data_IF_108144065307
#
_entry.id   IF_108144065307
#
_cell.length_a   1.000
_cell.length_b   1.000
_cell.length_c   1.000
_cell.angle_alpha   90.00
_cell.angle_beta   90.00
_cell.angle_gamma   90.00
#
_symmetry.space_group_name_H-M   'P 1'
#
loop_
_entity.id
_entity.type
_entity.pdbx_description
1 polymer ?
#
# COMPACT_ATOMS: atom_id res chain seq x y z
N UNK A 1 -9.83 -4.43 -21.91
CA UNK A 1 -10.12 -4.96 -20.88
C UNK A 1 -9.61 -4.11 -19.69
N UNK A 2 -10.68 -3.92 -18.79
CA UNK A 2 -10.40 -3.69 -17.28
C UNK A 2 -10.56 -4.38 -16.22
N UNK A 3 -9.80 -5.42 -16.01
CA UNK A 3 -9.85 -6.37 -15.03
C UNK A 3 -9.69 -5.83 -13.74
N UNK A 4 -11.06 -5.40 -13.06
CA UNK A 4 -11.48 -5.01 -12.08
C UNK A 4 -11.79 -6.04 -11.08
N UNK A 5 -10.23 -6.34 -10.34
CA UNK A 5 -10.49 -7.41 -9.26
C UNK A 5 -9.44 -7.40 -8.26
N UNK A 6 -9.32 -7.76 -6.86
CA UNK A 6 -8.22 -7.38 -5.94
C UNK A 6 -7.16 -7.47 -6.89
N UNK A 7 -6.92 -8.83 -7.57
CA UNK A 7 -5.73 -9.06 -8.34
C UNK A 7 -5.23 -8.33 -9.12
N UNK A 8 -5.90 -7.25 -9.32
CA UNK A 8 -5.44 -5.89 -10.49
C UNK A 8 -4.65 -4.81 -8.99
N UNK A 9 -5.78 -5.09 -7.87
CA UNK A 9 -5.17 -4.28 -6.42
C UNK A 9 -3.83 -4.31 -6.05
N UNK A 10 -3.17 -5.66 -5.59
CA UNK A 10 -2.15 -6.49 -5.56
C UNK A 10 -1.21 -5.69 -6.28
N UNK A 11 -1.04 -5.88 -7.78
CA UNK A 11 0.56 -5.61 -8.31
C UNK A 11 0.63 -3.89 -7.78
N UNK A 12 -0.47 -3.34 -8.00
CA UNK A 12 -0.73 -1.62 -8.24
C UNK A 12 0.10 -0.97 -6.69
N UNK A 13 -0.19 -1.56 -5.79
CA UNK A 13 -0.21 -1.82 -4.30
C UNK A 13 1.57 -1.98 -4.06
N UNK A 14 1.82 -2.93 -4.25
CA UNK A 14 3.35 -3.74 -4.65
C UNK A 14 4.48 -2.83 -5.02
N UNK A 15 3.51 -1.89 -6.54
CA UNK A 15 4.75 -0.83 -6.79
C UNK A 15 5.22 -0.02 -6.15
N UNK A 16 3.92 0.69 -5.59
CA UNK A 16 4.12 1.94 -4.77
C UNK A 16 5.14 1.62 -3.52
N UNK A 17 4.49 0.28 -2.93
CA UNK A 17 6.03 -0.46 -2.11
C UNK A 17 7.25 -0.07 -2.25
N UNK A 18 7.31 -0.79 -3.86
CA UNK A 18 8.84 -0.77 -4.21
C UNK A 18 9.10 0.81 -4.03
N UNK A 19 8.27 1.59 -4.84
CA UNK A 19 9.06 3.16 -4.72
C UNK A 19 9.52 3.46 -3.31
N UNK A 20 8.91 3.10 -2.32
CA UNK A 20 9.32 3.85 -1.09
C UNK A 20 10.48 3.18 -0.76
N UNK A 21 10.41 1.72 -1.04
CA UNK A 21 11.52 1.10 -0.43
C UNK A 21 12.67 1.55 -1.39
N UNK A 22 12.57 1.76 -2.45
CA UNK A 22 13.72 2.11 -3.16
C UNK A 22 14.34 4.07 -2.84
N UNK A 23 13.09 4.42 -2.43
CA UNK A 23 13.82 6.13 -1.65
C UNK A 23 14.51 5.71 -0.51
N UNK A 24 13.97 4.78 0.62
CA UNK A 24 14.73 4.09 1.72
C UNK A 24 16.22 3.61 1.57
N UNK A 25 16.21 3.04 0.22
CA UNK A 25 17.64 2.12 0.39
C UNK A 25 18.79 3.72 -0.17
N UNK A 26 17.62 4.83 -0.66
CA UNK A 26 18.51 5.64 -1.36
C UNK A 26 19.16 6.38 0.03
N UNK A 27 18.04 6.94 1.17
CA UNK A 27 18.58 7.54 2.42
C UNK A 27 19.21 6.30 3.21
N UNK A 28 19.74 5.37 2.75
CA UNK A 28 20.35 4.71 4.04
C UNK A 28 19.79 3.94 4.90
N UNK A 29 18.30 3.57 4.75
CA UNK A 29 17.37 3.12 5.88
C UNK A 29 16.85 1.69 5.55
N UNK A 30 16.57 1.41 6.08
CA UNK A 30 15.95 -0.15 5.90
C UNK A 30 14.84 -0.16 5.18
N UNK A 31 14.86 -1.09 4.12
CA UNK A 31 13.60 -1.42 3.44
C UNK A 31 12.30 -2.08 4.41
N UNK A 32 10.96 -1.51 4.12
CA UNK A 32 9.81 -1.97 4.65
C UNK A 32 10.00 -3.46 4.26
N UNK A 33 10.02 -4.00 5.80
CA UNK A 33 9.46 -5.53 5.76
C UNK A 33 8.34 -6.10 6.14
N UNK A 34 7.53 -6.42 7.41
CA UNK A 34 6.26 -6.35 7.53
C UNK A 34 5.55 -5.25 7.67
N UNK A 35 4.58 -5.09 7.04
CA UNK A 35 3.94 -3.86 6.66
C UNK A 35 2.97 -3.26 7.70
N UNK A 36 2.28 -4.08 8.37
CA UNK A 36 0.98 -3.85 9.00
C UNK A 36 1.37 -2.59 10.16
N UNK A 37 2.72 -3.02 11.38
CA UNK A 37 2.39 -2.12 12.27
C UNK A 37 3.26 -0.90 11.83
N UNK A 38 3.42 -1.00 10.59
CA UNK A 38 4.32 0.53 9.93
C UNK A 38 2.81 1.41 9.58
N UNK A 39 2.02 0.30 8.69
CA UNK A 39 0.25 0.78 8.28
C UNK A 39 -0.30 1.29 9.36
N UNK A 40 -0.57 0.74 10.47
CA UNK A 40 -1.47 0.91 11.62
C UNK A 40 -0.95 2.10 12.49
N UNK A 41 0.44 2.76 12.21
CA UNK A 41 1.10 3.57 13.52
C UNK A 41 1.40 4.68 12.72
N UNK A 42 2.13 4.90 11.79
CA UNK A 42 2.65 5.71 11.25
C UNK A 42 2.16 6.63 10.28
N UNK A 43 1.22 5.61 9.07
CA UNK A 43 1.02 6.45 7.74
C UNK A 43 -0.57 6.23 8.00
N UNK A 44 -0.91 5.87 8.76
CA UNK A 44 -2.67 5.83 9.02
C UNK A 44 -3.29 6.93 8.62
N UNK A 45 -2.79 8.21 8.10
CA UNK A 45 -3.42 9.49 7.87
C UNK A 45 -3.11 9.76 6.35
N UNK A 46 -2.18 8.62 5.81
CA UNK A 46 -1.78 8.81 4.52
C UNK A 46 -2.61 7.83 3.45
N UNK A 47 -3.56 7.22 3.96
CA UNK A 47 -4.89 6.11 3.21
C UNK A 47 -5.55 7.56 2.69
N UNK A 48 -6.13 7.28 1.52
CA UNK A 48 -7.94 7.97 1.51
C UNK A 48 -8.88 7.20 2.00
N UNK A 49 -9.84 7.57 2.99
CA UNK A 49 -10.51 7.16 3.85
C UNK A 49 -11.80 6.77 2.74
N UNK A 50 -12.34 5.47 2.49
CA UNK A 50 -13.43 5.23 1.39
C UNK A 50 -14.55 5.05 2.51
N UNK A 51 -15.18 5.83 2.89
CA UNK A 51 -16.39 5.92 3.71
C UNK A 51 -18.05 5.47 2.99
N UNK A 52 -17.82 4.96 1.80
CA UNK A 52 -19.21 5.05 0.81
C UNK A 52 -18.56 3.58 0.21
N UNK A 53 -19.10 2.41 0.66
CA UNK A 53 -18.99 1.63 -0.25
C UNK A 53 -19.86 0.04 0.37
N UNK A 54 -20.43 -1.01 -0.23
CA UNK A 54 -21.40 -2.00 0.35
C UNK A 54 -20.39 -3.62 -0.44
N UNK A 55 -20.14 -4.53 0.40
CA UNK A 55 -19.46 -5.40 0.27
C UNK A 55 -20.90 -6.46 0.39
N UNK A 56 -21.70 -6.66 -0.58
CA UNK A 56 -22.53 -7.38 -0.61
C UNK A 56 -21.51 -8.85 -0.91
N UNK A 57 -21.51 -10.06 0.15
CA UNK A 57 -20.92 -11.08 -0.12
C UNK A 57 -21.30 -11.89 -1.24
#
# INVERSE_FOLDING_TARGET
VLEGRTSASSPTFTAIIALINDQLIAAGRPVLGFLNPFIYSTVSTAFTDITIGHNAG
#
